data_IF_470647600603
#
_entry.id   IF_470647600603
#
_cell.length_a   1.000
_cell.length_b   1.000
_cell.length_c   1.000
_cell.angle_alpha   90.00
_cell.angle_beta   90.00
_cell.angle_gamma   90.00
#
_symmetry.space_group_name_H-M   'P 1'
#
loop_
_entity.id
_entity.type
_entity.pdbx_description
1 polymer ?
#
# COMPACT_ATOMS: atom_id res chain seq x y z
N UNK A 1 10.08 8.81 5.25
CA UNK A 1 8.63 8.43 4.29
C UNK A 1 7.84 7.13 5.04
N UNK A 2 6.60 6.96 4.72
CA UNK A 2 5.59 5.68 5.24
C UNK A 2 5.07 5.52 4.02
N UNK A 3 4.98 3.92 3.33
CA UNK A 3 4.46 3.59 2.58
C UNK A 3 3.42 2.96 3.24
N UNK A 4 2.01 3.21 2.53
CA UNK A 4 0.53 2.58 3.02
C UNK A 4 0.69 1.67 1.41
N UNK A 5 0.04 0.71 2.09
CA UNK A 5 -0.13 -0.60 1.04
C UNK A 5 -1.81 0.23 1.11
N UNK A 6 -2.68 -0.42 -0.16
CA UNK A 6 -4.08 -0.33 -0.51
C UNK A 6 -5.01 -0.80 0.20
N UNK A 7 -4.93 -2.19 1.38
CA UNK A 7 -5.77 -1.90 2.12
C UNK A 7 -5.81 -1.16 3.36
N UNK A 8 -4.47 -0.04 4.08
CA UNK A 8 -4.56 0.96 4.51
C UNK A 8 -4.93 2.03 4.21
N UNK A 9 -5.25 2.39 3.18
CA UNK A 9 -5.88 3.39 2.38
C UNK A 9 -7.09 3.14 2.25
N UNK A 10 -7.51 2.08 1.25
CA UNK A 10 -8.99 1.57 1.21
C UNK A 10 -9.91 1.46 2.56
N UNK A 11 -9.20 1.30 3.77
CA UNK A 11 -9.43 1.42 5.32
C UNK A 11 -10.63 3.04 5.27
N UNK A 12 -9.46 4.01 5.19
CA UNK A 12 -9.73 5.25 5.89
C UNK A 12 -10.62 5.42 4.53
N UNK A 13 -10.79 5.45 3.14
CA UNK A 13 -11.89 5.72 2.60
C UNK A 13 -13.11 4.93 2.50
N UNK A 14 -13.12 3.63 3.01
CA UNK A 14 -14.27 3.24 3.15
C UNK A 14 -14.85 3.61 4.49
N UNK A 15 -14.07 3.88 5.27
CA UNK A 15 -14.57 4.51 6.64
C UNK A 15 -14.48 3.10 7.79
N UNK A 16 -13.54 2.49 7.63
CA UNK A 16 -13.60 1.13 8.40
C UNK A 16 -12.70 1.82 9.71
N UNK A 17 -13.40 1.00 10.81
CA UNK A 17 -12.82 1.85 12.08
C UNK A 17 -11.49 1.38 12.65
N UNK A 18 -11.05 -0.28 12.05
CA UNK A 18 -9.58 -0.61 12.08
C UNK A 18 -8.63 0.18 11.33
N UNK A 19 -8.96 1.26 10.38
CA UNK A 19 -7.97 2.08 10.00
C UNK A 19 -7.79 3.00 10.65
N UNK A 20 -8.56 3.37 11.81
CA UNK A 20 -8.25 4.78 12.82
C UNK A 20 -6.95 5.36 12.93
N UNK A 21 -5.68 4.14 13.35
CA UNK A 21 -4.99 4.34 13.24
C UNK A 21 -4.12 4.67 12.24
N UNK A 22 -4.03 4.36 10.82
CA UNK A 22 -3.55 4.98 9.60
C UNK A 22 -3.48 6.79 9.54
N UNK A 23 -4.13 7.43 10.27
CA UNK A 23 -4.49 8.57 10.55
C UNK A 23 -3.17 9.21 10.45
N UNK A 24 -2.96 8.33 12.02
CA UNK A 24 -1.22 9.38 12.47
C UNK A 24 -0.38 9.22 11.51
N UNK A 25 -0.34 8.25 10.54
CA UNK A 25 0.69 8.52 9.55
C UNK A 25 0.97 9.14 8.14
N UNK A 26 -0.41 9.96 8.15
CA UNK A 26 -0.42 10.53 6.61
C UNK A 26 0.39 11.63 6.23
N UNK A 27 0.82 12.52 7.40
CA UNK A 27 1.67 13.70 7.08
C UNK A 27 2.35 13.25 6.52
N UNK A 28 3.12 11.86 6.42
CA UNK A 28 4.32 11.80 5.65
C UNK A 28 4.41 10.54 4.98
N UNK A 29 2.96 10.41 3.82
CA UNK A 29 2.66 8.95 3.49
C UNK A 29 2.93 9.13 2.15
N UNK A 30 3.49 8.14 1.38
CA UNK A 30 2.95 7.90 -0.04
C UNK A 30 2.28 6.68 -0.48
N UNK A 31 2.21 6.05 -1.41
CA UNK A 31 1.74 4.90 -1.65
C UNK A 31 2.15 4.85 -3.03
N UNK A 32 2.23 3.41 -3.33
CA UNK A 32 3.09 2.67 -5.01
C UNK A 32 2.05 3.41 -6.22
N UNK A 33 2.70 3.57 -7.25
CA UNK A 33 1.21 3.49 -8.18
C UNK A 33 0.66 2.29 -8.42
N UNK A 34 1.36 1.24 -8.42
CA UNK A 34 0.54 0.06 -8.57
C UNK A 34 -0.65 0.15 -7.35
N UNK A 35 -0.74 0.12 -6.35
CA UNK A 35 -1.32 0.27 -5.28
C UNK A 35 -2.57 1.30 -5.20
N UNK A 36 -2.54 2.46 -5.87
CA UNK A 36 -3.13 3.42 -6.28
C UNK A 36 -4.25 2.71 -7.30
N UNK A 37 -3.71 1.72 -8.64
CA UNK A 37 -4.36 1.72 -9.86
C UNK A 37 -5.27 0.63 -8.33
N UNK A 38 -4.83 -0.15 -7.79
CA UNK A 38 -5.99 -1.45 -7.24
C UNK A 38 -6.69 -0.08 -5.98
N UNK A 39 -6.50 0.46 -5.39
CA UNK A 39 -7.56 1.47 -5.00
C UNK A 39 -8.71 1.92 -5.73
N UNK A 40 -8.04 2.80 -6.70
CA UNK A 40 -9.30 3.08 -7.64
C UNK A 40 -10.08 1.88 -8.51
N UNK A 41 -9.28 0.88 -8.28
CA UNK A 41 -10.32 -0.05 -9.26
C UNK A 41 -11.28 -0.91 -8.15
N UNK A 42 -11.10 -1.30 -6.98
CA UNK A 42 -11.98 -1.71 -5.98
C UNK A 42 -13.29 -0.55 -5.02
N UNK A 43 -12.22 0.73 -5.56
CA UNK A 43 -13.41 1.80 -4.97
C UNK A 43 -14.59 1.71 -6.76
N UNK A 44 -14.02 1.37 -7.90
CA UNK A 44 -14.89 1.52 -8.74
C UNK A 44 -16.04 0.25 -8.60
N UNK A 45 -15.58 -0.77 -8.24
CA UNK A 45 -16.17 -1.96 -7.49
C UNK A 45 -17.78 -1.76 -6.83
N UNK A 46 -17.45 -0.81 -5.94
CA UNK A 46 -18.45 0.26 -4.95
C UNK A 46 -18.94 1.40 -5.66
N UNK A 47 -19.43 1.05 -6.86
CA UNK A 47 -19.92 2.33 -7.73
C UNK A 47 -18.85 3.88 -7.62
N UNK A 48 -17.73 3.92 -6.97
CA UNK A 48 -16.90 5.49 -6.56
C UNK A 48 -16.50 5.64 -8.22
N UNK A 49 -16.90 6.29 -8.97
CA UNK A 49 -16.13 7.21 -9.84
C UNK A 49 -14.63 7.24 -10.35
N UNK A 50 -13.60 7.09 -10.90
CA UNK A 50 -12.34 7.28 -11.13
C UNK A 50 -11.86 8.66 -10.61
N UNK A 51 -12.88 9.82 -10.93
CA UNK A 51 -12.55 10.65 -10.86
C UNK A 51 -12.83 11.43 -9.12
N UNK A 52 -13.91 10.65 -8.54
CA UNK A 52 -14.39 11.38 -7.08
C UNK A 52 -13.30 10.67 -6.60
N UNK A 53 -12.57 9.10 -6.85
CA UNK A 53 -11.36 8.42 -5.95
C UNK A 53 -10.11 9.26 -6.27
N UNK A 54 -9.66 9.65 -7.47
CA UNK A 54 -8.76 10.80 -7.38
C UNK A 54 -9.05 11.58 -6.84
N UNK A 55 -9.88 12.30 -6.54
CA UNK A 55 -10.30 13.50 -5.31
C UNK A 55 -9.79 13.10 -3.82
N UNK A 56 -10.61 12.38 -3.56
CA UNK A 56 -10.23 11.61 -2.42
C UNK A 56 -8.78 11.61 -2.00
N UNK A 57 -8.27 10.78 -3.11
CA UNK A 57 -6.88 10.89 -3.36
C UNK A 57 -5.72 12.05 -2.49
N UNK A 58 -6.41 12.78 -3.87
CA UNK A 58 -5.59 14.22 -3.37
C UNK A 58 -5.73 15.01 -2.04
N UNK A 59 -7.08 14.59 -1.63
CA UNK A 59 -6.95 15.22 0.13
C UNK A 59 -7.24 14.65 1.07
N UNK A 60 -6.43 13.26 0.94
CA UNK A 60 -5.32 12.78 1.89
C UNK A 60 -3.85 13.08 1.63
N UNK A 61 -3.39 14.03 0.58
CA UNK A 61 -2.23 14.34 0.38
C UNK A 61 -1.06 13.44 0.30
N UNK A 62 -1.15 12.25 -0.49
CA UNK A 62 -0.50 11.12 -0.47
C UNK A 62 0.68 11.00 -1.63
N UNK A 63 1.91 11.43 -1.53
CA UNK A 63 2.48 10.96 -2.59
C UNK A 63 2.13 10.04 -3.01
N UNK A 64 1.95 10.01 -4.60
CA UNK A 64 2.87 8.89 -5.56
C UNK A 64 3.64 8.27 -6.19
N UNK A 65 4.33 7.25 -5.59
CA UNK A 65 5.30 6.56 -6.18
C UNK A 65 5.67 5.77 -6.86
N UNK A 66 6.32 6.39 -8.07
CA UNK A 66 6.60 5.64 -9.69
C UNK A 66 6.95 4.21 -9.66
N UNK A 67 6.38 3.11 -10.43
CA UNK A 67 6.72 1.95 -10.51
C UNK A 67 7.58 1.41 -10.91
N UNK A 68 8.86 1.58 -10.90
CA UNK A 68 9.79 1.60 -11.64
C UNK A 68 10.77 0.02 -12.00
N UNK A 69 11.66 0.46 -13.15
CA UNK A 69 12.54 -1.12 -13.18
C UNK A 69 13.18 -1.74 -12.09
N UNK A 70 13.94 -0.55 -11.49
CA UNK A 70 13.75 -1.61 -9.67
C UNK A 70 13.07 -2.10 -9.13
N UNK A 71 11.79 -1.32 -8.88
CA UNK A 71 10.82 -1.78 -7.69
C UNK A 71 9.96 -3.26 -8.90
N UNK A 72 9.75 -3.53 -10.22
CA UNK A 72 10.24 -4.16 -10.55
C UNK A 72 10.82 -5.60 -10.03
N UNK A 73 11.91 -5.35 -10.73
CA UNK A 73 12.66 -6.05 -10.41
C UNK A 73 12.70 -7.04 -8.44
N UNK A 74 12.54 -5.72 -7.81
CA UNK A 74 12.44 -6.39 -6.18
C UNK A 74 10.96 -7.20 -6.44
N UNK A 75 10.33 -6.66 -6.58
CA UNK A 75 8.91 -6.99 -6.56
C UNK A 75 8.72 -8.30 -7.60
N UNK A 76 9.25 -9.14 -8.09
CA UNK A 76 9.53 -9.83 -9.35
C UNK A 76 10.36 -10.94 -7.95
N UNK A 77 11.52 -10.55 -7.66
CA UNK A 77 12.14 -11.62 -6.76
C UNK A 77 12.14 -11.88 -5.52
N UNK A 78 10.41 -11.23 -5.17
CA UNK A 78 10.07 -11.40 -3.84
C UNK A 78 8.83 -12.49 -3.64
N UNK A 79 8.76 -13.36 -5.20
CA UNK A 79 7.73 -14.21 -5.27
C UNK A 79 7.51 -15.40 -4.48
N UNK A 80 8.73 -15.88 -4.31
CA UNK A 80 9.27 -16.95 -3.30
C UNK A 80 9.05 -17.13 -1.86
N UNK A 81 9.84 -16.15 -1.75
CA UNK A 81 9.79 -15.92 -0.23
C UNK A 81 8.48 -14.93 0.51
N UNK A 82 7.28 -15.03 -0.77
CA UNK A 82 6.54 -14.38 -0.23
C UNK A 82 5.43 -15.11 -0.29
N UNK A 83 5.70 -16.37 -1.31
CA UNK A 83 4.53 -17.70 -1.47
C UNK A 83 3.95 -18.38 -0.80
N UNK A 84 4.38 -18.42 0.57
CA UNK A 84 3.49 -18.88 1.50
C UNK A 84 2.71 -18.19 2.35
N UNK A 85 2.56 -16.92 2.00
CA UNK A 85 1.60 -15.69 2.26
C UNK A 85 0.75 -15.58 1.26
N UNK A 86 0.89 -15.98 -0.31
CA UNK A 86 -0.08 -15.75 -1.35
C UNK A 86 -0.03 -14.53 -1.62
N UNK A 87 1.08 -13.76 -1.22
CA UNK A 87 1.00 -12.11 -1.23
C UNK A 87 0.77 -11.52 -3.16
N UNK A 88 -0.09 -11.16 -3.67
CA UNK A 88 -0.53 -10.31 -5.04
C UNK A 88 0.73 -9.59 -5.77
N UNK A 89 1.08 -9.24 -6.59
CA UNK A 89 1.92 -8.23 -7.10
C UNK A 89 1.79 -7.22 -6.76
N UNK A 90 0.66 -6.72 -6.59
CA UNK A 90 0.07 -5.62 -5.74
C UNK A 90 0.70 -5.56 -3.95
N UNK A 91 0.74 -6.54 -3.72
CA UNK A 91 1.16 -6.91 -2.33
C UNK A 91 2.83 -6.48 -2.35
N UNK A 92 3.36 -6.95 -3.33
CA UNK A 92 4.84 -7.01 -3.81
C UNK A 92 5.26 -5.74 -4.41
N UNK A 93 4.65 -5.22 -5.24
CA UNK A 93 4.89 -3.95 -5.56
C UNK A 93 5.01 -2.49 -4.37
N UNK A 94 4.09 -2.86 -3.15
CA UNK A 94 4.09 -2.16 -1.76
C UNK A 94 5.47 -2.36 -1.32
N UNK A 95 5.90 -3.51 -1.19
CA UNK A 95 7.18 -4.16 -0.71
C UNK A 95 8.05 -3.36 -1.27
N UNK A 96 8.30 -3.64 -2.58
CA UNK A 96 9.01 -3.17 -3.38
C UNK A 96 9.63 -2.21 -3.11
N UNK A 97 8.35 -1.27 -3.19
CA UNK A 97 8.44 0.56 -3.00
C UNK A 97 8.88 1.21 -1.86
N UNK A 98 8.47 0.38 -0.82
CA UNK A 98 9.47 0.22 0.83
C UNK A 98 10.95 0.11 0.30
N UNK A 99 10.70 -0.82 0.07
CA UNK A 99 12.10 -1.74 0.11
C UNK A 99 13.80 -0.75 -0.72
N UNK A 100 12.94 -0.58 -2.16
CA UNK A 100 13.73 0.67 -2.34
C UNK A 100 14.14 1.91 -2.03
N UNK A 101 13.07 2.93 -1.30
CA UNK A 101 12.78 3.79 -0.61
C UNK A 101 13.48 3.62 0.25
N UNK A 102 14.28 2.66 1.51
CA UNK A 102 14.54 2.37 2.38
C UNK A 102 13.35 2.88 3.55
N UNK A 103 12.44 2.61 3.24
CA UNK A 103 10.94 3.41 4.27
C UNK A 103 10.12 2.34 4.77
N UNK A 104 10.04 2.59 5.97
CA UNK A 104 8.62 1.34 6.58
C UNK A 104 7.54 1.25 5.83
N UNK A 105 6.79 0.55 5.72
CA UNK A 105 5.48 0.20 5.32
C UNK A 105 4.30 -0.07 6.56
N UNK A 106 3.18 0.46 6.44
CA UNK A 106 2.19 0.69 7.05
C UNK A 106 0.84 -0.46 5.99
N UNK A 107 0.11 -1.00 6.77
CA UNK A 107 -0.57 -2.05 6.74
C UNK A 107 -1.33 -2.79 7.49
N UNK A 108 -2.60 -2.64 6.85
CA UNK A 108 -3.89 -3.60 8.24
C UNK A 108 -4.10 -5.45 7.81
N UNK A 109 -3.01 -5.67 6.69
CA UNK A 109 -3.53 -7.09 6.64
C UNK A 109 -2.00 -7.83 7.43
N UNK A 110 -2.71 -8.38 8.78
CA UNK A 110 -2.26 -9.38 9.70
C UNK A 110 -1.39 -10.29 9.37
N UNK A 111 -1.05 -10.72 8.20
CA UNK A 111 -0.71 -11.97 7.51
C UNK A 111 1.01 -11.13 7.24
N UNK A 112 0.65 -10.02 7.11
CA UNK A 112 2.26 -9.23 6.61
C UNK A 112 2.80 -9.28 8.02
N UNK A 113 2.42 -9.84 9.06
CA UNK A 113 3.62 -9.75 10.73
C UNK A 113 4.65 -10.33 10.61
N UNK A 114 4.79 -11.50 9.75
CA UNK A 114 5.70 -12.71 9.64
C UNK A 114 6.34 -12.79 8.57
N UNK A 115 6.52 -11.23 7.67
CA UNK A 115 7.59 -10.80 6.96
C UNK A 115 8.56 -10.90 7.30
N UNK A 116 10.13 -10.98 6.71
CA UNK A 116 11.26 -11.04 7.00
C UNK A 116 11.65 -9.56 5.76
N UNK A 117 11.50 -8.63 5.78
CA UNK A 117 12.16 -7.84 4.60
C UNK A 117 13.39 -7.06 5.32
N UNK A 118 13.59 -6.32 4.11
CA UNK A 118 14.81 -5.33 4.31
C UNK A 118 14.14 -3.86 5.07
N UNK A 119 13.12 -3.39 4.79
CA UNK A 119 12.34 -2.51 5.86
C UNK A 119 11.38 -2.76 7.00
N UNK A 120 11.05 -2.29 7.70
CA UNK A 120 9.96 -2.57 9.35
C UNK A 120 8.43 -2.53 8.57
N UNK A 121 8.34 -3.48 8.72
CA UNK A 121 6.41 -3.55 8.46
C UNK A 121 5.68 -3.40 9.69
N UNK A 122 4.66 -2.12 10.12
CA UNK A 122 3.82 -1.76 10.79
C UNK A 122 2.49 -2.56 10.33
N UNK A 123 2.08 -3.39 11.29
CA UNK A 123 0.80 -3.59 10.93
C UNK A 123 0.21 -3.03 11.88
N UNK A 124 -1.34 -2.64 11.58
CA UNK A 124 -2.19 -1.49 12.29
C UNK A 124 -3.67 -2.75 12.62
N UNK A 125 -4.42 -2.13 13.32
CA UNK A 125 -5.18 -2.89 13.09
C UNK A 125 -5.79 -4.14 13.97
#
# INVERSE_FOLDING_TARGET
MTILDASAILGLLLGEERAGPVVGHLSDAAISAVNLAEVVGKLDDVAMPAHVAADLMHRLNLRVVEFDEEQALIAGGLKRETAHLGLSLGDRACLATGIAAGDRIVTLDRAWASLDIAVPILVLG
#
